data_IF_094146287329
#
_entry.id   IF_094146287329
#
_cell.length_a   1.000
_cell.length_b   1.000
_cell.length_c   1.000
_cell.angle_alpha   90.00
_cell.angle_beta   90.00
_cell.angle_gamma   90.00
#
_symmetry.space_group_name_H-M   'P 1'
#
loop_
_entity.id
_entity.type
_entity.pdbx_description
1 polymer ?
#
# COMPACT_ATOMS: atom_id res chain seq x y z
N UNK A 1 -4.64 -13.99 53.95
CA UNK A 1 -4.58 -13.07 52.93
C UNK A 1 -3.21 -12.71 52.17
N UNK A 2 -2.30 -13.63 52.35
CA UNK A 2 -0.88 -13.48 51.26
C UNK A 2 -0.98 -14.38 50.04
N UNK A 3 -1.75 -15.34 49.92
CA UNK A 3 -2.40 -16.61 49.14
C UNK A 3 -3.26 -16.05 48.29
N UNK A 4 -3.74 -14.74 48.13
CA UNK A 4 -4.81 -14.48 47.05
C UNK A 4 -4.01 -13.14 46.82
N UNK A 5 -3.34 -12.80 47.03
CA UNK A 5 -2.46 -11.77 46.13
C UNK A 5 -1.28 -12.21 45.46
N UNK A 6 -0.75 -13.35 45.93
CA UNK A 6 0.30 -14.02 45.50
C UNK A 6 -0.49 -14.67 43.99
N UNK A 7 -1.58 -15.06 43.98
CA UNK A 7 -2.66 -15.61 42.65
C UNK A 7 -2.97 -14.13 41.57
N UNK A 8 -3.17 -12.77 42.27
CA UNK A 8 -3.48 -12.21 41.73
C UNK A 8 -2.30 -11.57 40.98
N UNK A 9 -1.07 -11.44 41.40
CA UNK A 9 0.25 -11.35 40.79
C UNK A 9 0.28 -12.27 40.05
N UNK A 10 0.23 -13.86 40.00
CA UNK A 10 0.26 -14.47 39.04
C UNK A 10 -0.63 -13.96 37.82
N UNK A 11 -1.82 -13.90 37.89
CA UNK A 11 -2.81 -13.50 36.91
C UNK A 11 -2.26 -12.12 35.78
N UNK A 12 -1.96 -11.14 36.53
CA UNK A 12 -1.09 -9.71 36.18
C UNK A 12 -0.59 -9.92 35.45
N UNK A 13 0.51 -11.16 35.94
CA UNK A 13 1.84 -11.33 34.97
C UNK A 13 1.62 -12.57 33.64
N UNK A 14 0.66 -13.24 33.70
CA UNK A 14 -0.20 -13.67 32.68
C UNK A 14 -1.00 -12.79 31.45
N UNK A 15 -1.69 -12.05 31.89
CA UNK A 15 -2.11 -10.95 31.38
C UNK A 15 -1.22 -10.22 30.53
N UNK A 16 -0.48 -9.91 31.18
CA UNK A 16 1.00 -8.56 30.50
C UNK A 16 1.72 -9.65 29.39
N UNK A 17 1.54 -10.97 29.54
CA UNK A 17 2.64 -11.71 28.95
C UNK A 17 1.49 -11.79 27.23
N UNK A 18 0.32 -11.98 27.70
CA UNK A 18 -1.04 -11.94 27.06
C UNK A 18 -0.87 -10.76 25.74
N UNK A 19 -0.55 -9.75 26.26
CA UNK A 19 -1.00 -8.21 25.84
C UNK A 19 0.26 -8.00 24.93
N UNK A 20 1.57 -8.29 25.58
CA UNK A 20 2.97 -8.73 25.14
C UNK A 20 2.81 -9.27 23.71
N UNK A 21 2.39 -10.33 23.78
CA UNK A 21 2.01 -11.15 22.66
C UNK A 21 0.95 -10.72 21.12
N UNK A 22 0.18 -10.04 21.99
CA UNK A 22 -0.86 -9.59 21.05
C UNK A 22 -0.50 -8.22 20.45
N UNK A 23 0.15 -7.25 21.03
CA UNK A 23 1.10 -6.22 20.29
C UNK A 23 1.54 -6.74 19.08
N UNK A 24 2.80 -7.33 19.74
CA UNK A 24 3.96 -7.79 18.74
C UNK A 24 3.23 -8.64 17.75
N UNK A 25 1.95 -9.36 17.64
CA UNK A 25 1.17 -9.98 16.14
C UNK A 25 0.29 -8.97 15.49
N UNK A 26 0.01 -7.71 16.21
CA UNK A 26 -0.46 -6.54 15.43
C UNK A 26 0.24 -5.82 14.63
N UNK A 27 1.52 -5.72 15.59
CA UNK A 27 2.66 -4.87 14.71
C UNK A 27 3.55 -5.72 13.77
N UNK A 28 3.18 -7.11 13.26
CA UNK A 28 3.72 -8.12 12.30
C UNK A 28 2.16 -7.70 11.13
N UNK A 29 1.07 -7.88 12.00
CA UNK A 29 0.44 -8.07 11.12
C UNK A 29 -0.22 -6.30 9.82
N UNK A 30 0.10 -5.42 11.17
CA UNK A 30 0.12 -3.87 10.17
C UNK A 30 1.48 -4.10 9.04
N UNK A 31 2.93 -4.72 9.56
CA UNK A 31 3.68 -4.70 8.69
C UNK A 31 3.38 -5.44 7.67
N UNK A 32 2.90 -7.11 7.50
CA UNK A 32 2.33 -7.28 6.31
C UNK A 32 1.66 -6.63 5.38
N UNK A 33 0.33 -6.11 5.88
CA UNK A 33 -0.65 -5.66 5.27
C UNK A 33 0.13 -4.06 4.74
N UNK A 34 0.69 -3.21 4.93
CA UNK A 34 1.62 -2.23 4.33
C UNK A 34 2.68 -2.54 3.11
N UNK A 35 3.10 -4.17 3.61
CA UNK A 35 3.78 -4.63 2.41
C UNK A 35 3.10 -4.80 1.13
N UNK A 36 1.62 -5.57 1.71
CA UNK A 36 0.83 -5.84 0.56
C UNK A 36 0.62 -4.87 -0.27
N UNK A 37 0.63 -4.05 0.62
CA UNK A 37 -0.14 -2.69 -0.62
C UNK A 37 0.78 -2.13 -1.29
N UNK A 38 1.82 -1.76 -0.81
CA UNK A 38 2.84 -1.17 -1.35
C UNK A 38 3.45 -2.55 -2.89
N UNK A 39 3.25 -3.83 -2.36
CA UNK A 39 3.26 -4.68 -3.91
C UNK A 39 2.32 -4.69 -4.72
N UNK A 40 0.97 -4.43 -4.49
CA UNK A 40 -0.10 -3.66 -5.27
C UNK A 40 -0.10 -2.64 -6.07
N UNK A 41 0.42 -1.59 -5.41
CA UNK A 41 0.46 -0.18 -5.93
C UNK A 41 1.94 -0.36 -6.74
N UNK A 42 3.03 -1.10 -6.53
CA UNK A 42 4.03 -1.12 -7.41
C UNK A 42 4.17 -2.07 -8.87
N UNK A 43 3.01 -3.21 -8.55
CA UNK A 43 2.32 -3.97 -9.43
C UNK A 43 1.40 -3.36 -10.90
N UNK A 44 0.55 -2.41 -9.95
CA UNK A 44 -0.63 -1.76 -10.72
C UNK A 44 0.51 -0.62 -12.07
N UNK A 45 1.72 0.05 -10.94
CA UNK A 45 2.31 1.20 -11.74
C UNK A 45 3.14 0.49 -12.70
N UNK A 46 4.01 -0.75 -12.23
CA UNK A 46 4.64 -1.58 -13.64
C UNK A 46 3.64 -1.55 -14.93
N UNK A 47 2.59 -2.28 -14.41
CA UNK A 47 1.16 -2.62 -15.65
C UNK A 47 0.86 -1.35 -16.23
N UNK A 48 1.05 -0.17 -15.81
CA UNK A 48 0.27 0.81 -15.88
C UNK A 48 1.29 1.81 -17.21
N UNK A 49 2.81 1.87 -16.72
CA UNK A 49 4.15 1.84 -17.25
C UNK A 49 4.06 1.01 -19.16
N UNK A 50 4.18 -0.38 -18.57
CA UNK A 50 4.27 -0.90 -19.82
C UNK A 50 2.84 -0.91 -20.93
N UNK A 51 2.22 -0.66 -20.56
CA UNK A 51 0.57 -0.11 -21.25
C UNK A 51 0.87 0.98 -22.08
N UNK A 52 1.57 1.90 -21.06
CA UNK A 52 2.32 3.23 -21.83
C UNK A 52 3.12 3.55 -22.88
N UNK A 53 4.24 2.67 -22.76
CA UNK A 53 5.14 2.46 -23.50
C UNK A 53 5.16 1.27 -24.93
N UNK A 54 4.06 0.35 -24.42
CA UNK A 54 3.50 -0.08 -25.47
C UNK A 54 2.45 0.63 -26.14
N UNK A 55 1.52 1.64 -26.04
CA UNK A 55 0.58 2.40 -27.14
C UNK A 55 0.88 3.80 -27.41
N UNK A 56 2.19 4.35 -26.73
CA UNK A 56 2.70 5.34 -27.08
C UNK A 56 4.19 5.53 -28.10
N UNK A 57 4.56 4.40 -27.95
CA UNK A 57 5.74 3.60 -28.39
C UNK A 57 7.04 4.66 -27.98
N UNK A 58 7.18 4.66 -26.61
CA UNK A 58 7.94 5.51 -25.54
C UNK A 58 8.84 5.07 -24.98
N UNK A 59 9.23 3.98 -25.17
CA UNK A 59 10.31 2.69 -24.48
C UNK A 59 11.53 3.67 -24.43
N UNK A 60 11.95 4.62 -25.35
CA UNK A 60 13.36 5.18 -25.04
C UNK A 60 13.70 6.51 -24.60
N UNK A 61 11.98 6.93 -23.90
CA UNK A 61 11.95 8.92 -23.51
C UNK A 61 12.56 7.95 -22.04
N UNK A 62 13.07 9.46 -21.93
CA UNK A 62 13.30 9.83 -20.23
C UNK A 62 12.00 9.92 -19.77
N UNK A 63 12.27 9.96 -18.07
CA UNK A 63 10.86 10.57 -17.15
C UNK A 63 10.06 11.50 -17.78
N UNK A 64 11.27 12.57 -17.82
CA UNK A 64 10.45 14.07 -17.75
C UNK A 64 9.90 14.34 -19.27
N UNK A 65 11.21 13.50 -20.66
CA UNK A 65 10.26 14.16 -21.98
C UNK A 65 9.21 12.90 -21.72
N UNK A 66 8.71 11.61 -20.92
CA UNK A 66 7.40 11.11 -20.88
C UNK A 66 6.55 12.10 -20.24
N UNK A 67 7.03 12.70 -19.40
CA UNK A 67 6.19 14.05 -18.43
C UNK A 67 5.53 14.82 -19.42
N UNK A 68 6.59 15.38 -20.41
CA UNK A 68 6.38 16.38 -20.74
C UNK A 68 5.66 16.18 -22.57
N UNK A 69 5.63 14.99 -23.07
CA UNK A 69 4.80 14.12 -24.02
C UNK A 69 3.39 14.16 -22.91
N UNK A 70 3.01 13.23 -22.32
CA UNK A 70 1.78 13.28 -21.21
C UNK A 70 1.03 14.46 -21.22
N UNK A 71 2.06 15.28 -20.64
CA UNK A 71 1.19 17.76 -20.58
C UNK A 71 0.33 18.25 -21.95
N UNK A 72 0.77 17.73 -23.27
CA UNK A 72 0.56 17.67 -24.36
C UNK A 72 -0.57 17.45 -24.29
N UNK A 73 -0.84 15.88 -24.19
CA UNK A 73 -2.12 15.34 -24.69
C UNK A 73 -3.24 15.06 -23.29
N UNK A 74 -2.84 15.76 -22.44
CA UNK A 74 -3.48 15.50 -20.99
C UNK A 74 -4.93 16.29 -21.32
N UNK A 75 -4.83 17.45 -21.45
CA UNK A 75 -6.22 18.26 -22.24
C UNK A 75 -6.81 17.67 -22.84
N UNK A 76 -6.63 16.70 -24.42
CA UNK A 76 -7.02 16.50 -25.16
C UNK A 76 -7.70 14.92 -24.49
N UNK A 77 -7.15 14.16 -23.99
CA UNK A 77 -7.75 13.26 -22.74
C UNK A 77 -8.67 13.31 -21.75
N UNK A 78 -8.82 14.37 -20.87
CA UNK A 78 -9.77 14.84 -20.21
C UNK A 78 -11.03 15.14 -21.26
N UNK A 79 -10.91 15.79 -22.43
CA UNK A 79 -12.24 16.53 -22.89
C UNK A 79 -12.39 15.53 -24.12
N UNK A 80 -11.74 14.16 -24.09
CA UNK A 80 -12.06 13.14 -24.67
C UNK A 80 -12.79 12.12 -24.38
N UNK A 81 -12.44 11.96 -23.05
CA UNK A 81 -12.74 11.25 -22.38
C UNK A 81 -14.44 10.73 -22.06
N UNK A 82 -14.60 9.19 -22.83
CA UNK A 82 -15.77 8.48 -22.65
C UNK A 82 -16.16 8.32 -21.61
N UNK A 83 -17.92 8.71 -21.27
CA UNK A 83 -18.59 9.21 -20.25
C UNK A 83 -18.43 7.55 -19.33
N UNK A 84 -18.40 6.12 -19.92
CA UNK A 84 -18.54 5.09 -19.20
C UNK A 84 -17.16 5.00 -18.67
N UNK A 85 -16.06 6.16 -18.59
CA UNK A 85 -14.45 6.41 -17.74
C UNK A 85 -14.55 7.29 -17.12
N UNK A 86 -16.06 8.29 -17.15
CA UNK A 86 -15.86 9.54 -16.43
C UNK A 86 -16.42 8.98 -14.76
N UNK A 87 -14.89 9.39 -13.88
CA UNK A 87 -16.02 9.26 -12.37
C UNK A 87 -16.48 10.46 -12.20
#
# INVERSE_FOLDING_TARGET
MVDNLDKLVQQKNELEKKIQKNELLMKQKQFYESNKERKLRTRKLIQKGALLDKYFDIDNLSVDDTESLLKTFAEYVKSNKPDKYKK
#
